data_IF_621123690547
#
_entry.id   IF_621123690547
#
_cell.length_a   1.000
_cell.length_b   1.000
_cell.length_c   1.000
_cell.angle_alpha   90.00
_cell.angle_beta   90.00
_cell.angle_gamma   90.00
#
_symmetry.space_group_name_H-M   'P 1'
#
loop_
_entity.id
_entity.type
_entity.pdbx_description
1 polymer ?
#
# COMPACT_ATOMS: atom_id res chain seq x y z
N UNK A 1 -33.85 -26.82 -38.60
CA UNK A 1 -33.64 -27.43 -37.38
C UNK A 1 -32.09 -27.10 -36.72
N UNK A 2 -31.87 -25.77 -36.82
CA UNK A 2 -30.01 -25.04 -36.68
C UNK A 2 -30.35 -24.46 -35.69
N UNK A 3 -31.50 -23.58 -35.96
CA UNK A 3 -31.41 -22.07 -34.94
C UNK A 3 -31.50 -22.33 -33.55
N UNK A 4 -31.68 -23.43 -32.53
CA UNK A 4 -31.91 -23.65 -31.10
C UNK A 4 -30.75 -24.16 -30.66
N UNK A 5 -29.67 -24.16 -31.33
CA UNK A 5 -28.22 -24.81 -30.64
C UNK A 5 -27.78 -23.53 -30.64
N UNK A 6 -27.72 -22.41 -31.90
CA UNK A 6 -26.84 -21.04 -31.78
C UNK A 6 -27.09 -20.41 -30.37
N UNK A 7 -28.87 -19.85 -30.51
CA UNK A 7 -29.43 -19.48 -29.42
C UNK A 7 -29.40 -19.80 -28.12
N UNK A 8 -29.19 -21.34 -27.77
CA UNK A 8 -28.63 -22.16 -26.50
C UNK A 8 -27.06 -21.15 -26.29
N UNK A 9 -26.03 -21.57 -27.61
CA UNK A 9 -25.01 -20.73 -27.09
C UNK A 9 -24.63 -19.65 -27.34
N UNK A 10 -25.31 -19.04 -27.96
CA UNK A 10 -25.12 -17.14 -27.28
C UNK A 10 -25.66 -17.29 -26.04
N UNK A 11 -26.56 -17.79 -25.22
CA UNK A 11 -27.37 -17.45 -23.65
C UNK A 11 -26.58 -17.98 -22.61
N UNK A 12 -25.63 -19.24 -23.04
CA UNK A 12 -24.43 -19.88 -22.40
C UNK A 12 -23.55 -19.09 -22.66
N UNK A 13 -23.09 -18.40 -23.46
CA UNK A 13 -21.69 -16.79 -23.91
C UNK A 13 -22.51 -16.04 -22.72
N UNK A 14 -23.62 -15.56 -22.69
CA UNK A 14 -24.23 -14.46 -22.28
C UNK A 14 -23.63 -14.60 -20.49
N UNK A 15 -24.63 -15.86 -20.40
CA UNK A 15 -24.43 -16.03 -19.14
C UNK A 15 -23.02 -16.30 -18.52
N UNK A 16 -21.89 -17.16 -18.98
CA UNK A 16 -20.50 -16.71 -18.88
C UNK A 16 -19.83 -15.34 -18.40
N UNK A 17 -20.16 -14.51 -19.48
CA UNK A 17 -19.44 -13.48 -19.48
C UNK A 17 -20.21 -12.35 -18.49
N UNK A 18 -21.76 -12.59 -17.94
CA UNK A 18 -22.46 -12.10 -16.61
C UNK A 18 -21.56 -12.38 -15.65
N UNK A 19 -21.52 -14.12 -15.63
CA UNK A 19 -20.95 -14.59 -13.81
C UNK A 19 -19.35 -13.96 -14.17
N UNK A 20 -18.79 -14.17 -14.96
CA UNK A 20 -17.34 -13.35 -15.03
C UNK A 20 -17.51 -11.91 -14.46
N UNK A 21 -18.17 -11.12 -15.05
CA UNK A 21 -18.58 -9.51 -14.86
C UNK A 21 -18.86 -9.53 -13.77
N UNK A 22 -19.59 -10.18 -13.19
CA UNK A 22 -20.22 -9.99 -11.48
C UNK A 22 -19.37 -10.11 -10.32
N UNK A 23 -18.33 -11.48 -10.66
CA UNK A 23 -17.30 -11.59 -9.98
C UNK A 23 -16.32 -10.89 -9.77
N UNK A 24 -15.92 -9.88 -10.78
CA UNK A 24 -14.80 -8.85 -10.68
C UNK A 24 -15.60 -7.84 -9.75
N UNK A 25 -16.73 -7.38 -9.74
CA UNK A 25 -17.44 -6.50 -8.71
C UNK A 25 -17.72 -6.77 -7.53
N UNK A 26 -17.12 -7.85 -6.91
CA UNK A 26 -17.32 -8.19 -5.35
C UNK A 26 -16.33 -7.08 -4.74
N UNK A 27 -16.76 -6.55 -3.84
CA UNK A 27 -16.47 -5.24 -3.38
C UNK A 27 -16.01 -5.97 -1.76
N UNK A 28 -14.59 -7.13 -2.27
CA UNK A 28 -14.48 -7.81 -1.01
C UNK A 28 -14.12 -7.01 0.76
N UNK A 29 -15.60 -6.80 1.27
CA UNK A 29 -15.59 -6.24 2.67
C UNK A 29 -13.51 -6.66 3.66
N UNK A 30 -13.31 -5.53 3.76
CA UNK A 30 -11.85 -6.05 4.42
C UNK A 30 -12.05 -7.00 5.69
N UNK A 31 -11.94 -7.94 6.05
CA UNK A 31 -11.80 -8.62 6.69
C UNK A 31 -10.24 -7.97 7.97
N UNK A 32 -10.73 -7.43 8.87
CA UNK A 32 -9.13 -6.98 9.60
C UNK A 32 -8.53 -8.01 10.77
N UNK A 33 -7.68 -8.67 10.25
CA UNK A 33 -7.15 -9.89 11.08
C UNK A 33 -6.64 -8.95 12.39
N UNK A 34 -6.47 -9.27 13.10
CA UNK A 34 -5.76 -8.29 14.74
C UNK A 34 -4.36 -8.74 14.75
N UNK A 35 -3.96 -9.62 14.10
CA UNK A 35 -2.45 -10.18 14.19
C UNK A 35 -2.01 -9.59 12.73
N UNK A 36 -2.69 -9.15 11.97
CA UNK A 36 -2.30 -8.23 11.17
C UNK A 36 -1.31 -6.94 11.91
N UNK A 37 -0.05 -6.57 10.77
CA UNK A 37 1.01 -5.09 11.17
C UNK A 37 -0.05 -4.52 10.00
N UNK A 38 -0.52 -3.36 10.52
CA UNK A 38 -0.88 -1.90 9.58
C UNK A 38 0.49 -0.99 8.79
N UNK A 39 0.22 -0.93 7.90
CA UNK A 39 1.38 0.29 7.80
C UNK A 39 0.12 1.14 6.57
N UNK A 40 0.73 2.40 7.20
CA UNK A 40 -0.22 3.65 7.13
C UNK A 40 0.67 4.26 6.23
N UNK A 41 0.47 5.07 4.81
CA UNK A 41 0.66 5.75 4.25
C UNK A 41 -0.51 6.88 4.21
N UNK A 42 0.10 8.48 5.22
CA UNK A 42 -0.54 9.93 5.30
C UNK A 42 -1.27 10.12 3.50
N UNK A 43 -2.26 10.55 3.69
CA UNK A 43 -2.58 11.63 2.88
C UNK A 43 -1.74 12.80 2.72
N UNK A 44 -1.19 13.23 1.73
CA UNK A 44 -0.70 14.02 1.46
C UNK A 44 -1.20 15.07 0.61
N UNK A 45 -0.60 15.82 -0.45
CA UNK A 45 -0.89 16.63 -1.62
C UNK A 45 -0.48 16.36 -2.84
N UNK A 46 -1.32 16.37 -3.97
CA UNK A 46 -1.05 16.73 -5.44
C UNK A 46 -0.19 15.29 -5.23
N UNK A 47 0.69 15.11 -6.43
CA UNK A 47 1.39 14.33 -7.09
C UNK A 47 2.45 13.35 -5.94
N UNK A 48 2.29 13.93 -4.73
CA UNK A 48 3.10 12.67 -3.49
C UNK A 48 1.78 11.85 -3.38
N UNK A 49 0.66 11.89 -3.42
CA UNK A 49 -0.43 11.28 -2.91
C UNK A 49 -0.20 9.96 -4.07
N UNK A 50 -0.27 10.55 -5.44
CA UNK A 50 0.11 9.46 -6.60
C UNK A 50 0.95 8.63 -6.72
N UNK A 51 2.15 9.43 -5.73
CA UNK A 51 3.73 8.73 -5.87
C UNK A 51 3.36 6.74 -5.24
N UNK A 52 3.79 6.04 -5.82
CA UNK A 52 3.42 5.01 -5.16
C UNK A 52 4.67 4.50 -4.63
N UNK A 53 5.00 4.29 -2.66
CA UNK A 53 5.70 3.71 -2.13
C UNK A 53 5.83 2.15 -1.94
N UNK A 54 6.57 1.38 -2.97
CA UNK A 54 6.96 -0.37 -3.07
C UNK A 54 7.66 -0.72 -1.59
N UNK A 55 6.74 -1.77 -1.23
CA UNK A 55 7.22 -2.18 0.27
C UNK A 55 8.43 -3.30 -0.25
N UNK A 56 9.84 -3.09 0.46
CA UNK A 56 10.36 -4.45 0.10
C UNK A 56 10.72 -4.81 1.98
N UNK A 57 10.19 -6.49 1.73
CA UNK A 57 10.46 -7.04 2.90
C UNK A 57 11.60 -8.21 3.14
N UNK A 58 12.57 -7.90 3.79
CA UNK A 58 13.84 -8.92 4.31
C UNK A 58 13.65 -9.75 5.41
N UNK A 59 14.01 -11.18 5.41
CA UNK A 59 14.40 -12.15 6.78
C UNK A 59 15.26 -11.21 7.00
N UNK A 60 15.15 -10.87 8.68
CA UNK A 60 16.48 -10.27 9.17
C UNK A 60 17.57 -11.39 9.47
N UNK A 61 17.30 -12.41 9.67
CA UNK A 61 18.38 -13.59 9.95
C UNK A 61 19.00 -13.68 8.53
N UNK A 62 18.31 -14.03 7.67
CA UNK A 62 19.05 -14.49 5.99
C UNK A 62 19.19 -13.36 5.28
N UNK A 63 19.09 -12.23 5.28
CA UNK A 63 18.42 -11.23 4.31
C UNK A 63 18.00 -11.30 3.11
N UNK A 64 17.44 -12.63 2.62
CA UNK A 64 16.71 -13.00 1.43
C UNK A 64 15.01 -12.07 1.52
N UNK A 65 14.86 -11.45 0.34
CA UNK A 65 13.58 -11.12 -0.12
C UNK A 65 12.45 -12.04 -0.13
N UNK A 66 11.46 -11.81 0.77
CA UNK A 66 10.58 -12.41 1.10
C UNK A 66 8.92 -11.71 0.89
N UNK A 67 9.35 -10.42 0.49
CA UNK A 67 8.01 -9.71 -0.08
C UNK A 67 6.77 -10.49 -0.58
N UNK A 68 6.98 -11.21 -1.12
CA UNK A 68 6.02 -12.21 -1.63
C UNK A 68 5.74 -13.44 -1.61
N UNK A 69 6.26 -14.16 -0.31
CA UNK A 69 6.77 -15.02 0.21
C UNK A 69 6.08 -15.79 1.70
N UNK A 70 6.54 -14.91 2.48
CA UNK A 70 6.59 -14.68 3.61
C UNK A 70 4.83 -13.76 4.33
N UNK A 71 4.18 -13.04 3.17
CA UNK A 71 3.82 -12.33 3.57
C UNK A 71 2.36 -12.20 2.61
N UNK A 72 1.62 -11.84 3.12
CA UNK A 72 0.21 -11.58 2.29
C UNK A 72 -0.81 -10.08 2.78
N UNK A 73 -0.87 -9.28 1.84
CA UNK A 73 -1.49 -7.78 1.70
C UNK A 73 -2.78 -7.43 1.55
N UNK A 74 -3.58 -6.93 2.68
CA UNK A 74 -4.75 -6.91 1.89
C UNK A 74 -4.64 -4.83 2.35
N UNK A 75 -5.76 -4.52 1.69
CA UNK A 75 -5.42 -2.63 1.14
C UNK A 75 -6.91 -2.21 1.66
N UNK A 76 -6.99 -1.02 2.81
CA UNK A 76 -8.30 -0.42 3.06
C UNK A 76 -7.53 1.25 2.32
N UNK A 77 -8.74 1.65 1.86
CA UNK A 77 -8.68 3.52 2.30
C UNK A 77 -8.93 3.77 3.49
N UNK A 78 -8.30 5.08 4.14
CA UNK A 78 -8.79 5.37 6.29
C UNK A 78 -9.59 5.51 5.91
N UNK A 79 -9.78 6.50 4.55
CA UNK A 79 -11.66 7.16 4.64
C UNK A 79 -12.87 6.29 4.61
N UNK A 80 -12.42 4.97 3.89
CA UNK A 80 -13.18 3.66 3.46
C UNK A 80 -12.77 2.65 4.05
N UNK A 81 -12.62 2.56 5.25
CA UNK A 81 -11.68 1.31 5.64
C UNK A 81 -12.10 -0.32 5.13
N UNK A 82 -13.82 0.05 5.30
CA UNK A 82 -14.46 -1.40 4.80
C UNK A 82 -13.98 -1.97 3.83
N UNK A 83 -14.19 -0.43 2.52
CA UNK A 83 -13.67 -1.21 1.32
C UNK A 83 -12.28 -1.46 0.78
N UNK A 84 -12.10 -2.95 -0.05
CA UNK A 84 -11.12 -3.38 -0.35
C UNK A 84 -10.78 -2.82 -1.27
N UNK A 85 -9.33 -2.41 -1.78
CA UNK A 85 -8.51 -2.30 -3.11
C UNK A 85 -8.09 -3.40 -3.63
N UNK A 86 -8.40 -2.97 -5.31
CA UNK A 86 -7.85 -4.29 -6.21
C UNK A 86 -6.17 -4.70 -6.35
N UNK A 87 -5.69 -5.41 -5.99
CA UNK A 87 -4.30 -5.61 -5.57
C UNK A 87 -3.90 -6.19 -7.38
N UNK A 88 -2.58 -5.23 -7.59
CA UNK A 88 -1.62 -4.59 -8.51
C UNK A 88 -0.76 -5.94 -8.37
N UNK A 89 -0.39 -7.30 -8.08
CA UNK A 89 0.45 -7.95 -8.11
C UNK A 89 1.84 -7.72 -7.56
N UNK A 90 2.12 -6.15 -6.82
CA UNK A 90 2.85 -5.49 -6.16
C UNK A 90 2.47 -4.75 -5.13
N UNK A 91 3.36 -4.91 -3.60
CA UNK A 91 3.02 -4.49 -2.62
C UNK A 91 3.60 -3.29 -2.85
N UNK A 92 2.16 -1.43 -2.44
CA UNK A 92 3.01 -0.75 -2.57
C UNK A 92 1.56 0.41 -2.01
N UNK A 93 2.14 1.72 -1.05
CA UNK A 93 1.00 2.25 -0.93
C UNK A 93 0.80 3.74 -1.54
N UNK A 94 -0.31 4.14 -1.65
CA UNK A 94 -0.76 5.32 -2.49
C UNK A 94 -1.06 6.65 -1.04
N UNK A 95 -1.50 7.98 -0.96
CA UNK A 95 -1.73 8.75 0.12
C UNK A 95 -3.32 8.31 0.51
N UNK A 96 -3.28 8.10 1.65
CA UNK A 96 -4.49 7.90 2.38
C UNK A 96 -4.98 6.02 2.27
N UNK A 97 -4.09 5.56 1.71
CA UNK A 97 -4.00 4.21 1.92
C UNK A 97 -3.20 3.41 3.23
N UNK A 98 -4.15 2.26 3.91
CA UNK A 98 -3.66 1.22 4.84
C UNK A 98 -3.67 -0.41 4.34
N UNK A 99 -2.14 -0.51 4.69
CA UNK A 99 -1.96 -2.07 3.95
C UNK A 99 -1.70 -2.78 5.17
N UNK A 100 -2.79 -4.01 5.51
CA UNK A 100 -2.42 -5.01 6.37
C UNK A 100 -2.15 -6.08 6.06
N UNK A 101 -0.37 -6.25 6.71
CA UNK A 101 0.20 -7.48 5.86
C UNK A 101 -0.05 -8.54 7.17
N UNK A 102 -0.69 -9.34 7.02
CA UNK A 102 -0.18 -11.10 7.39
C UNK A 102 0.75 -11.50 6.62
N UNK A 103 2.02 -11.66 8.04
CA UNK A 103 3.09 -12.15 8.33
C UNK A 103 3.19 -13.71 8.76
N UNK A 104 3.59 -15.00 8.15
CA UNK A 104 4.69 -15.65 8.84
C UNK A 104 5.19 -15.42 10.33
N UNK A 105 5.38 -16.13 11.22
CA UNK A 105 6.17 -15.70 12.28
C UNK A 105 8.05 -15.54 11.78
N UNK A 106 8.10 -14.67 12.49
CA UNK A 106 9.94 -14.69 12.29
C UNK A 106 9.80 -13.39 12.83
N UNK A 107 11.29 -12.59 12.32
CA UNK A 107 11.61 -11.21 12.49
C UNK A 107 12.27 -10.57 10.90
N UNK A 108 11.94 -9.58 10.54
CA UNK A 108 12.02 -8.89 9.04
C UNK A 108 12.68 -7.25 9.45
N UNK A 109 13.42 -7.59 8.23
CA UNK A 109 13.67 -5.70 7.96
C UNK A 109 12.34 -5.16 6.91
N UNK A 110 11.43 -4.24 7.31
CA UNK A 110 10.92 -3.63 6.61
C UNK A 110 11.64 -2.13 6.18
N UNK A 111 11.35 -2.33 5.05
CA UNK A 111 12.11 -0.70 3.60
C UNK A 111 11.11 -0.49 3.01
N UNK A 112 10.84 0.65 2.44
CA UNK A 112 10.09 1.31 1.31
C UNK A 112 10.56 1.76 0.30
N UNK A 113 10.34 1.91 -1.18
CA UNK A 113 11.36 2.11 -2.24
C UNK A 113 10.28 2.89 -3.22
N UNK A 114 10.86 3.67 -4.21
CA UNK A 114 10.42 4.08 -5.08
C UNK A 114 10.95 3.81 -6.48
N UNK A 115 10.70 3.13 -7.67
CA UNK A 115 11.68 3.07 -8.56
C UNK A 115 11.50 4.33 -9.40
N UNK A 116 12.68 4.75 -10.12
CA UNK A 116 12.65 6.18 -10.62
C UNK A 116 11.93 6.58 -11.74
N UNK A 117 11.48 5.44 -12.63
CA UNK A 117 10.20 5.23 -13.45
C UNK A 117 9.26 5.55 -13.20
N UNK A 118 8.72 4.99 -11.75
CA UNK A 118 7.33 5.17 -11.05
C UNK A 118 7.17 6.40 -10.17
N UNK A 119 8.58 7.18 -10.36
CA UNK A 119 8.06 8.71 -9.77
C UNK A 119 7.01 9.60 -10.55
N UNK A 120 5.93 9.68 -9.82
CA UNK A 120 5.24 10.75 -10.63
C UNK A 120 5.51 11.91 -10.91
N UNK A 121 5.89 12.22 -12.48
CA UNK A 121 6.42 13.67 -12.27
C UNK A 121 6.03 14.99 -12.75
N UNK A 122 4.42 15.32 -12.45
CA UNK A 122 4.26 16.33 -12.41
C UNK A 122 4.40 17.30 -11.57
N UNK A 123 5.29 18.41 -11.52
CA UNK A 123 5.05 19.36 -10.39
C UNK A 123 6.71 18.88 -9.37
N UNK A 124 7.30 17.56 -9.63
CA UNK A 124 8.23 17.44 -8.95
C UNK A 124 9.60 18.33 -9.91
N UNK A 125 11.06 18.70 -9.09
CA UNK A 125 11.92 19.13 -9.75
C UNK A 125 12.78 17.55 -10.30
N UNK A 126 13.20 18.00 -11.40
CA UNK A 126 14.09 16.81 -12.08
C UNK A 126 15.31 16.54 -11.26
N UNK A 127 15.79 16.91 -10.74
CA UNK A 127 16.64 16.59 -9.56
C UNK A 127 15.84 15.55 -8.37
N UNK A 128 14.77 15.60 -8.01
CA UNK A 128 14.04 14.67 -7.32
C UNK A 128 13.97 13.11 -8.23
N UNK A 129 13.58 13.34 -9.40
CA UNK A 129 13.56 12.34 -10.19
C UNK A 129 14.60 11.20 -10.35
N UNK A 130 16.07 12.17 -10.47
CA UNK A 130 17.14 11.32 -10.32
C UNK A 130 17.44 10.45 -9.08
N UNK A 131 16.82 11.03 -7.94
CA UNK A 131 17.41 10.52 -6.37
C UNK A 131 16.63 8.85 -6.67
N UNK A 132 17.28 8.24 -5.85
CA UNK A 132 16.85 7.08 -5.10
C UNK A 132 15.63 7.24 -3.98
N UNK A 133 14.56 7.43 -4.11
CA UNK A 133 14.02 7.42 -3.17
C UNK A 133 13.51 5.97 -2.12
N UNK A 134 14.23 5.90 -0.95
CA UNK A 134 14.40 4.72 -0.32
C UNK A 134 14.11 5.19 1.38
N UNK A 135 13.54 4.27 2.12
CA UNK A 135 13.27 4.60 3.39
C UNK A 135 14.75 3.77 4.19
N UNK A 136 14.51 4.59 5.26
CA UNK A 136 15.35 3.77 6.46
C UNK A 136 14.32 2.33 6.52
N UNK A 137 15.57 1.24 7.45
CA UNK A 137 14.48 0.11 7.35
C UNK A 137 14.47 0.38 9.10
N UNK A 138 13.00 -0.76 9.11
CA UNK A 138 12.17 -0.76 10.21
C UNK A 138 12.45 -1.88 10.58
N UNK A 139 13.08 -2.70 12.12
CA UNK A 139 12.94 -3.88 12.35
C UNK A 139 11.88 -4.30 13.01
N UNK A 140 11.20 -5.35 12.32
CA UNK A 140 9.55 -6.05 12.88
C UNK A 140 9.67 -7.36 13.57
N UNK A 141 9.31 -7.48 14.76
CA UNK A 141 9.89 -8.97 15.34
C UNK A 141 8.24 -9.58 15.87
N UNK A 142 7.21 -10.53 14.77
CA UNK A 142 6.48 -10.86 15.22
C UNK A 142 6.05 -11.25 16.68
N UNK A 143 6.88 -11.63 17.51
CA UNK A 143 6.96 -11.86 18.68
C UNK A 143 6.27 -10.73 19.42
N UNK A 144 6.66 -9.65 18.87
CA UNK A 144 6.89 -8.31 19.80
C UNK A 144 5.78 -7.26 19.08
N UNK A 145 4.87 -7.28 18.58
CA UNK A 145 4.05 -6.29 17.23
C UNK A 145 4.11 -5.53 17.23
N UNK A 146 4.56 -4.39 16.92
CA UNK A 146 4.10 -3.25 16.82
C UNK A 146 2.96 -3.41 16.04
N UNK A 147 1.50 -2.65 16.53
CA UNK A 147 0.11 -2.86 15.62
C UNK A 147 -0.14 -2.05 14.33
N UNK A 148 1.03 -1.06 14.08
CA UNK A 148 0.76 -0.08 13.33
C UNK A 148 2.28 0.67 13.05
N UNK A 149 2.91 1.29 12.37
CA UNK A 149 3.82 2.28 11.90
C UNK A 149 3.25 2.80 10.18
N UNK A 150 3.78 3.90 10.29
CA UNK A 150 3.13 4.92 9.70
C UNK A 150 4.90 4.91 8.33
N UNK A 151 4.72 4.68 6.90
CA UNK A 151 5.48 5.35 5.98
C UNK A 151 5.58 6.48 5.46
N UNK A 152 6.14 7.55 5.57
CA UNK A 152 5.55 9.30 5.21
C UNK A 152 6.47 9.95 4.61
N UNK A 153 6.65 10.24 3.30
CA UNK A 153 7.42 11.25 2.49
C UNK A 153 8.52 12.56 2.72
N UNK A 154 9.65 12.21 3.14
CA UNK A 154 10.59 12.69 3.63
C UNK A 154 10.58 14.50 3.25
N UNK A 155 11.07 15.74 3.97
CA UNK A 155 11.41 16.81 3.82
C UNK A 155 12.37 17.46 3.83
N UNK A 156 12.60 18.61 3.55
CA UNK A 156 13.85 19.40 3.99
C UNK A 156 13.53 20.08 4.93
N UNK A 157 14.51 21.03 5.28
CA UNK A 157 13.94 22.27 6.35
C UNK A 157 12.81 23.17 6.33
N UNK A 158 12.57 23.71 5.02
CA UNK A 158 11.62 24.38 4.55
C UNK A 158 10.57 23.40 4.27
N UNK A 159 10.21 22.28 4.54
CA UNK A 159 9.04 21.37 4.73
C UNK A 159 8.69 20.80 3.24
N UNK A 160 9.46 21.44 2.56
CA UNK A 160 9.36 20.94 0.59
C UNK A 160 10.44 19.45 0.48
N UNK A 161 9.47 18.22 0.07
CA UNK A 161 9.66 16.78 -0.48
C UNK A 161 10.84 17.18 -0.91
N UNK A 162 12.36 15.95 -0.29
CA UNK A 162 13.19 16.05 -0.70
C UNK A 162 13.76 15.04 -1.61
N UNK A 163 12.86 13.51 -1.16
CA UNK A 163 13.05 12.61 -2.22
C UNK A 163 13.09 11.56 -1.70
N UNK A 164 12.43 10.86 -0.67
CA UNK A 164 12.74 9.52 0.08
C UNK A 164 11.42 9.51 0.78
N UNK A 165 11.82 8.18 1.52
CA UNK A 165 10.38 7.81 2.72
C UNK A 165 11.30 7.87 4.12
N UNK A 166 10.01 7.62 5.13
CA UNK A 166 10.41 7.52 6.17
C UNK A 166 9.61 6.47 6.63
N UNK A 167 9.97 5.78 7.55
CA UNK A 167 9.27 4.72 8.37
C UNK A 167 9.35 4.79 10.57
N UNK A 168 8.53 4.88 10.91
CA UNK A 168 7.93 5.16 11.90
C UNK A 168 7.58 4.47 12.61
N UNK A 169 7.18 4.02 13.80
CA UNK A 169 5.71 3.50 14.70
C UNK A 169 5.31 4.75 15.14
N UNK A 170 5.81 6.11 15.50
CA UNK A 170 5.38 7.14 15.65
C UNK A 170 4.96 7.88 14.68
N UNK A 171 3.35 8.21 15.04
CA UNK A 171 2.42 8.95 13.78
C UNK A 171 3.34 10.29 13.43
N UNK A 172 3.41 10.82 12.28
CA UNK A 172 4.70 11.89 11.58
C UNK A 172 3.91 12.94 12.58
N UNK A 173 4.71 13.84 13.16
CA UNK A 173 4.97 14.97 13.41
C UNK A 173 3.67 16.14 12.92
N UNK A 174 3.41 16.00 11.85
CA UNK A 174 2.52 16.77 10.93
C UNK A 174 0.73 16.28 11.32
N UNK A 175 0.71 15.21 11.81
CA UNK A 175 -0.54 14.42 12.31
C UNK A 175 -0.82 14.93 13.81
N UNK A 176 0.23 15.96 14.71
CA UNK A 176 -0.10 16.23 15.60
C UNK A 176 -1.44 17.27 15.53
N UNK A 177 -2.17 17.39 15.65
CA UNK A 177 -3.76 18.02 15.73
C UNK A 177 -3.44 18.66 17.33
N UNK A 178 -2.41 19.80 16.78
CA UNK A 178 -2.51 20.78 17.95
C UNK A 178 -3.80 21.23 18.10
N UNK A 179 -5.16 21.27 18.55
CA UNK A 179 -5.93 21.83 18.84
C UNK A 179 -5.58 23.63 19.22
N UNK A 180 -5.76 24.92 18.81
CA UNK A 180 -5.13 25.46 19.24
C UNK A 180 -5.85 25.75 20.77
N UNK A 181 -4.65 26.11 21.66
CA UNK A 181 -4.44 26.53 22.79
C UNK A 181 -6.10 27.59 22.78
N UNK A 182 -6.96 26.78 23.44
CA UNK A 182 -8.26 28.05 23.76
C UNK A 182 -7.96 29.06 24.63
N UNK A 183 -7.56 30.05 24.50
CA UNK A 183 -6.98 31.67 25.24
C UNK A 183 -8.36 31.45 26.32
#
# INVERSE_FOLDING_TARGET
>A
MKTKKTELFSIALFLLLFLNGICLYAEDEVRHNPWSLIIYRPENSWQINETRCYLKFEDAETGEDVTYTKSKANYSWVSEPNKGIPYERNYYLCGGMAMHLLLKKGSYKISFYTPKEKISAQGLSKELLKKDWNSNTFLYDTENPAKVIFVSPTANENGFYDGGWHIDHKAPKFFRFTKPERE
#
